data_IF_735461706128
#
_entry.id   IF_735461706128
#
_cell.length_a   1.000
_cell.length_b   1.000
_cell.length_c   1.000
_cell.angle_alpha   90.00
_cell.angle_beta   90.00
_cell.angle_gamma   90.00
#
_symmetry.space_group_name_H-M   'P 1'
#
loop_
_entity.id
_entity.type
_entity.pdbx_description
1 polymer ?
#
# COMPACT_ATOMS: atom_id res chain seq x y z
N UNK A 1 -18.29 28.58 -7.64
CA UNK A 1 -17.24 28.02 -7.69
C UNK A 1 -17.03 27.23 -6.82
N UNK A 2 -16.48 25.78 -6.62
CA UNK A 2 -15.78 24.96 -5.64
C UNK A 2 -14.12 25.17 -5.53
N UNK A 3 -13.76 26.14 -4.81
CA UNK A 3 -12.67 25.97 -4.24
C UNK A 3 -12.67 24.40 -3.24
N UNK A 4 -11.56 23.86 -3.60
CA UNK A 4 -10.71 22.95 -2.83
C UNK A 4 -10.61 21.73 -3.20
N UNK A 5 -9.20 21.16 -3.78
CA UNK A 5 -8.36 20.40 -3.89
C UNK A 5 -7.55 20.83 -3.07
N UNK A 6 -7.72 19.85 -1.87
CA UNK A 6 -6.78 19.66 -0.78
C UNK A 6 -5.03 19.00 -0.97
N UNK A 7 -5.07 19.12 -2.34
CA UNK A 7 -3.30 18.59 -2.92
C UNK A 7 -2.22 19.91 -2.82
N UNK A 8 -1.74 19.58 -1.79
CA UNK A 8 -0.37 20.04 -2.10
C UNK A 8 0.80 19.10 -3.29
N UNK A 9 1.30 20.01 -4.38
CA UNK A 9 1.29 19.53 -5.52
C UNK A 9 3.18 19.52 -5.63
N UNK A 10 3.71 19.24 -6.06
CA UNK A 10 5.08 19.71 -6.38
C UNK A 10 5.26 20.16 -7.89
N UNK A 11 5.60 21.89 -7.84
CA UNK A 11 5.11 22.41 -8.75
C UNK A 11 5.54 21.92 -10.48
N UNK A 12 6.89 20.91 -10.45
CA UNK A 12 7.04 20.77 -11.30
C UNK A 12 6.61 18.91 -12.03
N UNK A 13 5.34 18.87 -10.76
CA UNK A 13 4.53 17.41 -10.85
C UNK A 13 3.36 18.38 -11.69
N UNK A 14 3.12 19.67 -11.61
CA UNK A 14 1.97 20.47 -12.23
C UNK A 14 1.54 21.25 -13.55
N UNK A 15 2.83 20.47 -14.30
CA UNK A 15 3.42 20.83 -15.66
C UNK A 15 3.10 22.13 -16.00
N UNK A 16 3.39 23.08 -15.25
CA UNK A 16 2.96 24.56 -15.13
C UNK A 16 3.07 25.25 -16.93
N UNK A 17 2.15 25.73 -17.43
CA UNK A 17 2.83 26.54 -18.33
C UNK A 17 2.13 28.10 -18.35
N UNK A 18 2.54 28.90 -18.86
CA UNK A 18 2.13 30.49 -19.29
C UNK A 18 1.36 30.12 -20.71
N UNK A 19 0.30 30.94 -20.28
CA UNK A 19 -0.63 31.43 -22.02
C UNK A 19 -0.31 32.77 -22.58
N UNK A 20 -1.30 33.07 -23.52
CA UNK A 20 -0.08 34.24 -24.37
C UNK A 20 -0.68 35.55 -24.10
N UNK A 21 -1.65 35.60 -23.23
CA UNK A 21 -1.80 37.09 -21.90
C UNK A 21 -1.06 36.67 -20.52
N UNK A 22 0.28 36.08 -20.69
CA UNK A 22 1.09 35.47 -19.04
C UNK A 22 0.49 35.12 -18.21
N UNK A 23 -0.40 34.64 -18.48
CA UNK A 23 -1.16 34.02 -17.07
C UNK A 23 -0.76 32.68 -17.38
N UNK A 24 -0.16 31.90 -15.56
CA UNK A 24 0.05 30.94 -15.47
C UNK A 24 -0.92 29.89 -15.30
N UNK A 25 -0.83 28.89 -15.65
CA UNK A 25 -2.03 27.43 -15.16
C UNK A 25 -0.73 26.28 -15.10
N UNK A 26 -2.16 25.38 -14.01
CA UNK A 26 -1.36 24.19 -13.03
C UNK A 26 -2.16 23.09 -13.91
N UNK A 27 -1.78 21.91 -14.35
CA UNK A 27 -1.98 20.77 -14.45
C UNK A 27 -2.60 19.91 -13.29
N UNK A 28 -3.82 19.86 -12.83
CA UNK A 28 -4.04 19.19 -11.44
C UNK A 28 -4.13 17.88 -11.89
N UNK A 29 -4.45 17.23 -12.69
CA UNK A 29 -5.36 15.87 -13.11
C UNK A 29 -6.01 15.65 -13.75
N UNK A 30 -6.72 14.95 -14.63
CA UNK A 30 -8.42 14.23 -15.00
C UNK A 30 -8.43 15.29 -15.80
N UNK A 31 -7.59 16.03 -16.85
CA UNK A 31 -7.98 17.03 -17.72
C UNK A 31 -8.30 18.58 -17.20
N UNK A 32 -8.14 18.45 -15.89
CA UNK A 32 -8.39 20.00 -15.25
C UNK A 32 -6.94 21.03 -15.05
N UNK A 33 -7.66 21.93 -15.26
CA UNK A 33 -6.65 22.93 -14.93
C UNK A 33 -6.95 24.41 -14.01
N UNK A 34 -5.89 24.73 -13.14
CA UNK A 34 -6.55 25.79 -12.22
C UNK A 34 -5.18 27.22 -12.65
N UNK A 35 -5.99 28.05 -12.60
CA UNK A 35 -4.98 29.56 -13.19
C UNK A 35 -4.35 29.42 -12.16
N UNK A 36 -3.32 30.56 -11.86
CA UNK A 36 -2.27 31.06 -10.57
C UNK A 36 -3.09 31.57 -9.86
N UNK A 37 -3.94 32.31 -9.88
CA UNK A 37 -4.70 33.44 -9.70
C UNK A 37 -5.91 32.82 -8.43
N UNK A 38 -6.05 31.35 -8.72
CA UNK A 38 -6.90 30.14 -8.36
C UNK A 38 -6.33 29.10 -7.12
N UNK A 39 -5.37 29.28 -7.34
CA UNK A 39 -4.36 28.62 -6.28
C UNK A 39 -3.04 29.34 -5.53
N UNK A 40 -2.62 28.87 -4.08
CA UNK A 40 -1.51 29.63 -3.35
C UNK A 40 -0.43 28.93 -4.27
N UNK A 41 0.29 29.72 -5.19
CA UNK A 41 1.20 29.27 -6.11
C UNK A 41 2.67 29.24 -5.22
N UNK A 42 3.94 28.95 -5.54
CA UNK A 42 4.97 29.11 -5.11
C UNK A 42 5.13 28.82 -3.74
N UNK A 43 4.46 28.39 -2.80
CA UNK A 43 4.45 27.75 -1.24
C UNK A 43 5.76 26.65 -1.58
N UNK A 44 6.73 27.70 -0.86
CA UNK A 44 8.34 26.98 -0.62
C UNK A 44 7.98 26.19 0.08
N UNK A 45 9.40 25.18 0.00
CA UNK A 45 9.32 23.77 0.89
C UNK A 45 9.02 24.19 2.47
N UNK A 46 9.78 25.32 2.77
CA UNK A 46 10.10 25.76 4.25
C UNK A 46 8.88 26.71 4.64
N UNK A 47 7.79 26.90 4.05
CA UNK A 47 6.85 28.12 4.46
C UNK A 47 5.85 26.67 5.12
N UNK A 48 5.79 26.59 6.23
CA UNK A 48 5.57 25.34 6.72
C UNK A 48 4.13 25.93 7.44
N UNK A 49 4.10 26.82 7.83
CA UNK A 49 2.28 27.60 7.98
C UNK A 49 1.66 27.77 6.53
N UNK A 50 1.89 27.71 5.52
CA UNK A 50 1.49 28.10 4.22
C UNK A 50 0.87 26.42 3.45
N UNK A 51 2.29 25.78 4.02
CA UNK A 51 1.94 23.73 3.49
C UNK A 51 0.84 23.49 4.83
N UNK A 52 0.63 24.22 5.38
CA UNK A 52 -0.88 23.58 6.71
C UNK A 52 -0.51 23.48 7.98
N UNK A 53 1.21 22.93 7.73
CA UNK A 53 1.35 23.49 9.54
C UNK A 53 1.30 24.44 10.53
N UNK A 54 0.66 24.38 11.62
CA UNK A 54 1.31 24.93 12.65
C UNK A 54 2.04 24.98 13.90
N UNK A 55 2.53 25.64 14.10
CA UNK A 55 3.30 25.53 15.98
C UNK A 55 1.71 26.21 16.76
N UNK A 56 1.96 25.26 18.18
CA UNK A 56 1.12 26.20 19.47
C UNK A 56 2.51 26.22 20.22
N UNK A 57 2.00 27.26 21.51
CA UNK A 57 3.17 27.06 22.32
C UNK A 57 2.61 27.03 23.46
N UNK A 58 2.87 26.50 24.51
CA UNK A 58 2.26 26.39 25.69
C UNK A 58 3.79 26.88 27.00
N UNK A 59 3.10 27.83 27.97
CA UNK A 59 3.69 27.68 29.00
C UNK A 59 4.85 26.63 29.75
N UNK A 60 5.77 26.55 30.33
CA UNK A 60 6.71 25.28 30.60
C UNK A 60 5.74 25.03 32.06
N UNK A 61 5.57 23.73 32.15
CA UNK A 61 5.05 23.07 33.69
C UNK A 61 6.42 22.97 34.34
N UNK A 62 6.29 23.63 35.65
CA UNK A 62 7.83 23.93 36.42
C UNK A 62 7.59 22.86 37.10
N UNK A 63 6.18 22.00 37.56
CA UNK A 63 5.86 21.03 38.33
C UNK A 63 5.60 19.60 37.68
N UNK A 64 6.52 18.45 37.49
CA UNK A 64 5.79 16.96 37.09
C UNK A 64 4.56 16.39 37.74
N UNK A 65 4.59 16.74 38.43
CA UNK A 65 3.07 16.17 38.98
C UNK A 65 2.24 16.64 38.39
N UNK A 66 2.02 17.47 37.47
CA UNK A 66 1.43 18.45 36.97
C UNK A 66 1.26 18.56 35.82
N UNK A 67 1.85 17.46 35.29
CA UNK A 67 2.44 17.68 33.30
C UNK A 67 0.75 16.97 32.91
N UNK A 68 0.30 16.01 33.76
CA UNK A 68 -1.27 15.87 33.24
C UNK A 68 -1.92 16.36 33.27
N UNK A 69 -2.17 17.73 33.85
CA UNK A 69 -2.55 18.80 34.48
C UNK A 69 -2.89 19.93 33.32
N UNK A 70 -1.67 19.62 32.30
CA UNK A 70 -1.33 21.01 31.25
C UNK A 70 -2.41 20.89 30.40
N UNK A 71 -2.59 22.00 29.70
CA UNK A 71 -3.90 22.10 28.57
C UNK A 71 -3.14 21.46 27.08
N UNK A 72 -1.66 21.20 27.36
CA UNK A 72 -1.50 20.81 25.61
C UNK A 72 -2.08 19.53 25.07
N UNK A 73 -2.01 18.49 25.92
CA UNK A 73 -3.08 17.31 25.71
C UNK A 73 -4.43 17.79 25.16
N UNK A 74 -5.04 18.37 25.64
CA UNK A 74 -6.44 19.14 25.62
C UNK A 74 -6.74 20.22 24.16
N UNK A 75 -5.82 20.68 24.13
CA UNK A 75 -5.91 21.61 23.40
C UNK A 75 -5.28 21.40 22.04
N UNK A 76 -4.10 20.31 21.95
CA UNK A 76 -3.75 19.91 20.49
C UNK A 76 -4.86 18.75 19.90
N UNK A 77 -5.53 18.11 20.87
CA UNK A 77 -6.46 17.36 20.40
C UNK A 77 -7.84 18.21 19.77
N UNK A 78 -8.28 19.03 20.83
CA UNK A 78 -9.08 19.66 20.43
C UNK A 78 -9.48 21.23 18.90
N UNK A 79 -7.72 21.58 18.74
CA UNK A 79 -7.29 22.04 17.60
C UNK A 79 -7.60 21.26 16.92
N UNK A 80 -7.06 19.43 16.97
CA UNK A 80 -7.31 19.12 15.59
C UNK A 80 -8.50 18.49 15.50
N UNK A 81 -9.89 18.91 16.23
CA UNK A 81 -11.06 18.45 15.91
C UNK A 81 -11.65 19.97 15.33
N UNK A 82 -10.55 21.28 15.37
CA UNK A 82 -11.14 22.47 15.22
C UNK A 82 -10.49 22.90 13.52
N UNK A 83 -9.93 22.62 13.22
CA UNK A 83 -8.97 21.94 12.22
C UNK A 83 -9.79 21.22 10.70
N UNK A 84 -11.35 20.53 11.56
CA UNK A 84 -12.12 20.14 10.65
C UNK A 84 -13.07 21.02 10.45
N UNK A 85 -13.16 21.51 9.50
CA UNK A 85 -14.41 22.72 9.60
C UNK A 85 -15.32 22.14 9.25
N UNK A 86 -16.57 22.04 10.14
CA UNK A 86 -17.47 21.68 9.91
C UNK A 86 -18.60 21.89 9.05
N UNK A 87 -18.60 23.35 8.06
CA UNK A 87 -19.36 23.80 8.07
C UNK A 87 -19.49 23.51 6.22
N UNK A 88 -17.93 22.47 6.33
CA UNK A 88 -18.21 22.73 4.41
C UNK A 88 -18.54 21.00 4.00
N UNK A 89 -19.36 20.37 4.80
CA UNK A 89 -20.01 19.23 4.19
C UNK A 89 -20.25 18.12 5.51
N UNK A 90 -21.48 17.11 4.75
CA UNK A 90 -21.79 16.16 5.65
C UNK A 90 -20.43 15.32 6.63
N UNK A 91 -19.62 14.65 5.44
CA UNK A 91 -17.99 14.33 5.97
C UNK A 91 -17.15 14.72 7.02
N UNK A 92 -17.25 15.95 6.77
CA UNK A 92 -16.29 16.82 7.46
C UNK A 92 -16.78 16.99 8.97
N UNK A 93 -17.85 17.59 8.72
CA UNK A 93 -18.99 17.47 10.12
C UNK A 93 -18.71 16.05 10.55
N UNK A 94 -19.12 15.00 10.15
CA UNK A 94 -18.59 13.86 11.02
C UNK A 94 -17.47 13.68 11.66
N UNK A 95 -16.05 13.70 11.02
CA UNK A 95 -15.02 13.97 11.57
C UNK A 95 -14.29 14.80 12.54
N UNK A 96 -14.85 16.14 12.51
CA UNK A 96 -15.16 17.24 13.70
C UNK A 96 -15.83 16.37 15.26
N UNK A 97 -17.16 15.96 14.76
CA UNK A 97 -17.90 15.32 15.93
C UNK A 97 -17.67 14.05 16.46
N UNK A 98 -16.54 13.74 15.53
CA UNK A 98 -15.67 12.11 15.63
C UNK A 98 -14.49 12.46 16.68
N UNK A 99 -13.69 13.63 16.26
CA UNK A 99 -12.63 14.26 17.27
C UNK A 99 -13.12 14.83 19.13
N UNK A 100 -14.39 15.77 18.55
CA UNK A 100 -15.28 15.88 19.80
C UNK A 100 -15.43 15.21 20.50
N UNK A 101 -16.23 14.07 20.29
CA UNK A 101 -16.63 12.57 20.75
C UNK A 101 -15.62 11.95 21.53
N UNK A 102 -14.34 11.90 21.03
CA UNK A 102 -13.27 11.46 20.95
C UNK A 102 -12.27 12.04 22.45
N UNK A 103 -12.74 13.25 22.83
CA UNK A 103 -12.28 13.85 23.38
C UNK A 103 -13.04 13.91 24.78
N UNK A 104 -14.36 13.64 24.66
CA UNK A 104 -15.17 13.41 25.42
C UNK A 104 -15.51 11.75 25.97
N UNK A 105 -14.72 10.98 25.25
CA UNK A 105 -14.67 9.67 25.50
C UNK A 105 -13.27 9.38 26.74
N UNK A 106 -12.10 10.11 25.90
CA UNK A 106 -10.80 9.80 26.82
C UNK A 106 -11.01 10.79 28.03
N UNK A 107 -11.86 11.79 28.39
CA UNK A 107 -12.20 12.04 29.75
C UNK A 107 -13.80 11.67 30.22
N UNK A 108 -13.21 10.65 30.51
CA UNK A 108 -14.30 9.85 31.06
C UNK A 108 -14.93 9.67 32.32
N UNK A 109 -14.37 10.61 33.23
CA UNK A 109 -15.19 10.95 34.80
C UNK A 109 -15.61 12.29 34.15
N UNK A 110 -15.53 13.04 33.37
CA UNK A 110 -15.88 14.10 33.02
C UNK A 110 -15.46 15.02 34.30
N UNK A 111 -14.14 15.19 34.12
CA UNK A 111 -13.50 15.89 35.38
C UNK A 111 -13.25 17.31 34.83
N UNK A 112 -12.70 17.44 33.75
CA UNK A 112 -12.23 18.61 33.07
C UNK A 112 -10.65 18.27 32.95
N UNK A 113 -10.02 17.36 33.29
CA UNK A 113 -8.55 16.79 33.56
C UNK A 113 -8.19 15.70 32.82
N UNK A 114 -7.10 14.65 32.40
CA UNK A 114 -7.14 13.84 32.00
C UNK A 114 -6.51 12.99 32.49
N UNK A 115 -6.83 12.17 33.11
CA UNK A 115 -6.02 11.28 34.00
C UNK A 115 -4.86 10.69 34.14
N UNK A 116 -4.02 10.10 34.08
CA UNK A 116 -2.86 9.18 33.56
C UNK A 116 -3.32 7.79 33.29
N UNK A 117 -4.99 7.11 34.06
CA UNK A 117 -5.34 6.19 34.05
C UNK A 117 -6.22 6.56 32.60
N UNK A 118 -6.71 7.39 32.06
CA UNK A 118 -7.64 7.98 31.14
C UNK A 118 -6.44 8.14 30.21
N UNK A 119 -5.60 8.43 30.02
CA UNK A 119 -4.70 8.76 29.33
C UNK A 119 -3.90 7.07 28.72
N UNK A 120 -4.08 6.16 29.13
CA UNK A 120 -3.64 5.14 29.18
C UNK A 120 -4.56 4.03 28.25
N UNK A 121 -5.67 4.67 28.85
CA UNK A 121 -7.05 3.89 27.92
C UNK A 121 -6.94 4.35 26.49
N UNK A 122 -6.96 5.65 26.46
CA UNK A 122 -7.09 6.21 25.17
C UNK A 122 -5.71 5.96 24.39
N UNK A 123 -4.73 5.72 25.10
CA UNK A 123 -3.30 5.00 23.58
C UNK A 123 -3.80 3.67 23.50
N UNK A 124 -4.40 3.07 24.28
CA UNK A 124 -4.64 1.59 23.89
C UNK A 124 -6.26 0.89 23.24
N UNK A 125 -6.67 1.66 23.59
CA UNK A 125 -8.21 1.30 22.45
C UNK A 125 -7.46 2.05 21.20
N UNK A 126 -8.05 0.83 20.31
CA UNK A 126 -7.88 1.03 18.65
C UNK A 126 -8.93 1.94 18.39
N UNK A 127 -10.19 1.80 18.75
CA UNK A 127 -11.44 2.13 18.24
C UNK A 127 -10.83 4.18 18.58
N UNK A 128 -9.93 4.69 19.14
CA UNK A 128 -9.66 5.73 19.62
C UNK A 128 -8.64 6.71 18.72
N UNK A 129 -8.13 5.52 17.81
CA UNK A 129 -6.96 6.26 16.39
C UNK A 129 -5.90 7.76 17.93
N UNK A 130 -6.32 7.30 18.88
CA UNK A 130 -5.32 8.37 19.92
C UNK A 130 -3.84 8.03 19.56
N UNK A 131 -3.09 6.98 19.27
CA UNK A 131 -1.73 6.55 19.14
C UNK A 131 -1.24 7.18 17.63
N UNK A 132 -2.30 6.91 16.71
CA UNK A 132 -1.56 6.84 15.78
C UNK A 132 -1.58 8.52 14.98
N UNK A 133 -2.66 9.45 15.82
CA UNK A 133 -2.46 10.71 15.90
C UNK A 133 -1.60 11.95 16.70
N UNK A 134 -0.94 10.65 18.17
CA UNK A 134 0.20 11.41 18.96
C UNK A 134 1.32 10.91 18.16
N UNK A 135 1.57 10.14 16.72
CA UNK A 135 2.62 9.45 16.45
C UNK A 135 3.20 10.63 15.08
N UNK A 136 2.02 11.10 14.95
CA UNK A 136 2.37 12.42 13.90
C UNK A 136 2.61 13.64 14.56
N UNK A 137 2.63 14.01 15.51
CA UNK A 137 2.90 15.01 16.42
C UNK A 137 4.69 15.31 16.42
N UNK A 138 4.85 16.66 16.42
CA UNK A 138 5.94 17.13 16.77
C UNK A 138 5.87 18.49 17.93
N UNK A 139 6.42 18.00 19.23
CA UNK A 139 5.98 19.01 20.17
C UNK A 139 7.54 19.42 21.03
N UNK A 140 7.40 20.55 21.05
CA UNK A 140 8.40 21.15 21.74
C UNK A 140 7.98 21.27 23.45
N UNK A 141 9.09 21.25 24.40
CA UNK A 141 8.97 21.06 25.76
C UNK A 141 10.27 20.35 26.55
N UNK A 142 10.25 20.88 27.60
CA UNK A 142 11.81 20.09 28.81
C UNK A 142 11.57 19.16 28.71
N UNK A 143 12.71 18.45 28.29
CA UNK A 143 13.10 17.09 28.75
C UNK A 143 13.89 16.60 29.69
N UNK A 144 12.40 15.30 30.12
CA UNK A 144 13.21 14.06 31.63
C UNK A 144 14.49 14.34 31.51
N UNK A 145 14.92 14.16 30.41
CA UNK A 145 16.46 13.97 30.53
C UNK A 145 17.59 15.04 31.03
N UNK A 146 17.32 16.06 30.80
CA UNK A 146 17.77 17.03 31.63
C UNK A 146 17.89 17.58 32.73
N UNK A 147 19.17 17.55 34.11
CA UNK A 147 19.13 18.23 35.06
C UNK A 147 18.64 17.24 36.48
N UNK A 148 18.63 15.58 36.13
CA UNK A 148 18.70 15.07 36.67
C UNK A 148 17.90 14.99 38.52
N UNK A 149 18.21 14.82 39.45
CA UNK A 149 17.34 14.45 40.70
C UNK A 149 17.14 16.00 41.65
N UNK A 150 18.22 16.97 41.50
CA UNK A 150 18.39 17.88 41.57
C UNK A 150 17.53 18.99 41.23
N UNK A 151 17.30 18.89 39.37
CA UNK A 151 15.99 19.77 39.34
C UNK A 151 15.07 20.37 39.98
N UNK A 152 14.66 21.81 39.88
CA UNK A 152 12.92 22.09 40.56
C UNK A 152 12.28 21.30 40.44
N UNK A 153 12.22 20.52 38.67
CA UNK A 153 11.19 20.03 38.12
C UNK A 153 10.42 18.85 39.59
N UNK A 154 11.19 18.36 39.75
CA UNK A 154 11.29 17.06 40.61
C UNK A 154 10.79 16.79 42.11
N UNK A 155 10.51 18.37 42.52
CA UNK A 155 10.81 18.58 43.86
C UNK A 155 9.49 18.83 44.43
N UNK A 156 8.57 18.38 43.67
CA UNK A 156 7.06 18.09 44.82
C UNK A 156 7.14 16.53 44.30
N UNK A 157 7.49 16.18 43.04
CA UNK A 157 7.26 14.26 43.09
C UNK A 157 7.79 13.84 43.88
N UNK A 158 9.74 14.19 44.52
CA UNK A 158 10.16 13.44 45.54
C UNK A 158 9.57 13.23 46.38
N UNK A 159 8.82 14.43 46.90
CA UNK A 159 8.45 14.97 48.23
C UNK A 159 7.18 14.44 48.51
N UNK A 160 6.36 13.91 47.48
CA UNK A 160 4.94 13.18 47.82
C UNK A 160 5.47 11.52 47.57
N UNK A 161 5.82 11.33 46.80
CA UNK A 161 6.69 10.20 46.79
C UNK A 161 7.29 8.93 48.53
N UNK A 162 6.80 7.76 48.71
CA UNK A 162 6.89 7.04 49.78
C UNK A 162 8.43 7.33 49.86
N UNK A 163 9.01 7.39 50.99
CA UNK A 163 9.99 7.71 51.57
C UNK A 163 11.23 6.90 51.41
N UNK A 164 11.00 5.09 51.21
CA UNK A 164 11.36 3.94 50.83
C UNK A 164 11.80 4.48 49.49
N UNK A 165 11.21 4.89 48.69
CA UNK A 165 11.82 5.08 47.18
C UNK A 165 12.27 6.05 46.60
N UNK A 166 12.86 7.05 47.41
CA UNK A 166 13.50 8.11 47.21
C UNK A 166 14.64 8.31 46.77
N UNK A 167 15.22 7.47 47.19
CA UNK A 167 17.08 6.95 47.10
C UNK A 167 17.13 6.60 45.49
N UNK A 168 16.32 5.44 45.72
CA UNK A 168 16.07 5.33 43.98
C UNK A 168 16.18 5.86 43.15
N UNK A 169 14.43 6.58 43.37
CA UNK A 169 14.58 7.41 42.33
C UNK A 169 15.51 8.22 41.77
N UNK A 170 16.08 9.05 43.14
CA UNK A 170 16.82 10.34 42.95
C UNK A 170 18.36 9.31 41.96
N UNK A 171 18.49 8.41 42.67
CA UNK A 171 19.93 7.54 41.41
C UNK A 171 19.13 7.44 40.23
N UNK A 172 18.06 6.71 39.98
CA UNK A 172 17.61 6.49 38.57
C UNK A 172 17.21 8.07 37.87
N UNK A 173 17.25 9.14 38.06
CA UNK A 173 17.37 10.29 38.00
C UNK A 173 18.74 10.84 37.18
N UNK A 174 19.40 10.64 38.54
CA UNK A 174 20.73 11.21 37.87
C UNK A 174 21.50 10.43 36.95
N UNK A 175 21.45 8.85 37.53
CA UNK A 175 22.07 7.86 36.13
C UNK A 175 21.39 8.11 34.61
N UNK A 176 20.03 9.06 34.31
CA UNK A 176 19.49 8.89 33.21
C UNK A 176 19.70 10.18 32.48
N UNK A 177 20.38 11.18 33.56
CA UNK A 177 20.42 12.74 33.08
C UNK A 177 21.98 12.51 32.38
N UNK A 178 21.52 13.03 30.35
CA UNK A 178 22.76 12.81 29.38
C UNK A 178 22.65 14.21 29.05
N UNK A 179 21.64 14.66 28.88
CA UNK A 179 21.47 15.68 28.37
C UNK A 179 22.07 16.72 28.72
N UNK A 180 22.68 17.20 29.99
CA UNK A 180 23.36 18.25 30.70
C UNK A 180 24.87 18.18 29.57
N UNK A 181 24.99 16.88 29.52
CA UNK A 181 26.49 16.10 28.58
C UNK A 181 26.73 16.39 27.33
N UNK A 182 25.68 17.48 26.38
CA UNK A 182 25.64 17.30 24.81
C UNK A 182 25.59 18.65 24.88
N UNK A 183 26.64 19.63 23.38
CA UNK A 183 26.72 20.88 23.99
C UNK A 183 25.52 21.50 23.63
N UNK A 184 24.83 21.05 22.27
CA UNK A 184 23.26 21.71 22.38
C UNK A 184 21.80 21.29 23.24
N UNK A 185 22.23 20.90 23.75
CA UNK A 185 21.31 20.26 24.91
C UNK A 185 21.75 20.92 26.76
N UNK A 186 23.14 21.42 26.64
CA UNK A 186 23.78 21.77 28.06
C UNK A 186 23.47 23.04 28.75
N UNK A 187 21.98 23.48 28.08
CA UNK A 187 20.93 24.96 28.10
C UNK A 187 19.59 24.25 29.09
N UNK A 188 19.49 23.18 28.79
CA UNK A 188 18.21 22.95 29.31
C UNK A 188 17.13 23.76 29.11
N UNK A 189 17.42 24.01 27.70
CA UNK A 189 16.33 24.79 26.97
C UNK A 189 14.83 23.19 26.47
N UNK A 190 13.81 24.04 26.09
CA UNK A 190 13.26 23.38 25.35
C UNK A 190 12.96 22.37 24.17
N UNK A 191 13.14 21.09 23.94
CA UNK A 191 13.50 20.81 23.06
C UNK A 191 12.26 20.15 21.76
N UNK A 192 12.81 20.04 20.68
CA UNK A 192 11.51 19.14 19.48
C UNK A 192 11.61 17.62 20.05
N UNK A 193 10.22 17.05 20.07
CA UNK A 193 10.41 15.67 20.35
C UNK A 193 9.32 15.63 19.86
N UNK A 194 9.51 14.04 18.86
CA UNK A 194 9.04 13.57 17.96
C UNK A 194 8.56 12.09 17.91
N UNK A 195 7.91 10.82 17.45
CA UNK A 195 7.80 9.63 17.47
C UNK A 195 9.39 8.93 16.56
N UNK A 196 9.85 8.51 17.27
CA UNK A 196 11.18 8.26 16.60
C UNK A 196 11.26 7.24 15.25
N UNK A 197 10.42 6.35 15.66
CA UNK A 197 10.44 5.32 14.51
C UNK A 197 9.60 5.94 13.01
N UNK A 198 8.62 6.86 13.53
CA UNK A 198 8.03 7.65 12.24
C UNK A 198 8.79 8.59 12.09
N UNK A 199 9.30 9.24 12.67
CA UNK A 199 10.49 10.23 12.09
C UNK A 199 11.52 9.55 10.94
N UNK A 200 12.14 8.56 11.26
CA UNK A 200 12.74 7.66 10.85
C UNK A 200 12.94 7.31 9.59
N UNK A 201 11.53 6.55 9.50
CA UNK A 201 10.60 6.34 8.41
C UNK A 201 10.59 7.11 7.57
N UNK A 202 10.21 8.35 7.63
CA UNK A 202 9.79 9.49 7.06
C UNK A 202 11.11 10.35 6.40
N UNK A 203 11.91 9.93 7.37
CA UNK A 203 13.29 10.81 6.58
C UNK A 203 14.15 9.38 5.83
N UNK A 204 13.70 8.25 6.47
CA UNK A 204 14.36 7.09 5.88
C UNK A 204 14.41 7.56 3.87
N UNK A 205 15.25 7.69 3.28
CA UNK A 205 15.30 7.50 1.65
C UNK A 205 14.39 6.24 1.26
N UNK A 206 13.22 6.08 1.18
CA UNK A 206 12.81 5.25 0.72
C UNK A 206 13.04 4.98 -0.62
N UNK A 207 14.08 3.89 -0.90
CA UNK A 207 14.79 3.66 -1.43
C UNK A 207 14.33 3.86 -3.56
N UNK A 208 15.02 4.79 -4.49
CA UNK A 208 14.39 5.03 -5.62
C UNK A 208 14.33 3.56 -6.49
N UNK A 209 12.82 3.68 -6.55
CA UNK A 209 12.18 2.51 -6.74
C UNK A 209 12.41 1.54 -8.19
N UNK A 210 11.96 1.03 -8.39
CA UNK A 210 13.02 0.15 -9.53
C UNK A 210 12.19 0.61 -10.70
N UNK A 211 11.52 1.59 -10.65
CA UNK A 211 11.86 2.46 -12.28
C UNK A 211 12.85 2.28 -13.07
N UNK A 212 12.78 2.27 -14.19
CA UNK A 212 13.82 2.74 -15.57
C UNK A 212 15.42 1.91 -14.97
N UNK A 213 14.97 1.06 -13.95
CA UNK A 213 16.69 -0.02 -13.63
C UNK A 213 16.24 -1.57 -13.57
N UNK A 214 17.94 -1.83 -13.47
CA UNK A 214 17.71 -3.48 -13.23
C UNK A 214 16.98 -3.71 -12.22
N UNK A 215 16.29 -4.71 -11.78
CA UNK A 215 16.26 -5.50 -10.45
C UNK A 215 17.11 -6.31 -9.48
N UNK A 216 17.50 -6.07 -8.68
CA UNK A 216 19.01 -6.59 -8.22
C UNK A 216 18.06 -7.73 -7.74
N UNK A 217 19.45 -8.60 -7.12
CA UNK A 217 19.57 -10.39 -6.71
C UNK A 217 18.40 -10.08 -4.99
N UNK A 218 18.64 -9.01 -4.05
CA UNK A 218 18.55 -8.97 -3.23
C UNK A 218 16.99 -8.76 -2.99
N UNK A 219 16.67 -7.71 -4.10
CA UNK A 219 15.07 -7.72 -4.42
C UNK A 219 14.29 -8.73 -5.05
N UNK A 220 15.00 -9.65 -5.88
CA UNK A 220 14.46 -11.04 -6.18
C UNK A 220 14.80 -11.62 -4.76
N UNK A 221 15.41 -12.02 -3.86
CA UNK A 221 15.53 -12.90 -3.14
C UNK A 221 14.34 -12.38 -2.09
N UNK A 222 13.91 -11.14 -2.12
CA UNK A 222 12.71 -10.65 -0.71
C UNK A 222 11.36 -10.93 -0.94
N UNK A 223 11.26 -10.79 -2.90
CA UNK A 223 9.91 -11.42 -3.35
C UNK A 223 9.80 -12.52 -3.72
N UNK A 224 10.43 -13.34 -3.84
CA UNK A 224 11.08 -14.94 -4.20
C UNK A 224 11.32 -15.78 -3.00
N UNK A 225 10.98 -15.19 -1.61
CA UNK A 225 11.75 -15.83 -0.44
C UNK A 225 11.91 -17.56 -0.32
N UNK A 226 11.10 -18.53 -1.38
CA UNK A 226 10.92 -19.86 -0.79
C UNK A 226 11.96 -19.90 -2.15
N UNK A 227 12.19 -19.85 -3.30
CA UNK A 227 13.36 -19.91 -3.38
C UNK A 227 15.11 -19.97 -2.90
N UNK A 228 15.92 -20.70 -3.82
CA UNK A 228 17.16 -20.85 -3.24
C UNK A 228 18.00 -19.69 -4.03
N UNK A 229 18.79 -18.81 -3.56
CA UNK A 229 19.94 -17.34 -4.08
C UNK A 229 20.58 -18.03 -5.15
N UNK A 230 20.92 -18.97 -5.25
CA UNK A 230 21.32 -19.68 -6.40
C UNK A 230 20.46 -20.06 -7.16
N UNK A 231 19.64 -20.15 -7.43
CA UNK A 231 18.68 -20.35 -8.70
C UNK A 231 18.02 -19.72 -8.89
N UNK A 232 17.88 -17.97 -8.20
CA UNK A 232 17.45 -16.93 -8.34
C UNK A 232 18.70 -16.36 -9.36
N UNK A 233 19.82 -16.53 -9.17
CA UNK A 233 20.92 -15.98 -9.70
C UNK A 233 21.16 -16.56 -11.34
N UNK A 234 20.91 -17.75 -11.38
CA UNK A 234 20.43 -18.33 -12.52
C UNK A 234 19.38 -17.16 -13.41
N UNK A 235 18.16 -16.94 -12.66
CA UNK A 235 17.19 -15.71 -13.47
C UNK A 235 17.16 -14.34 -13.31
N UNK A 236 18.30 -13.71 -12.60
CA UNK A 236 17.85 -12.31 -12.22
C UNK A 236 18.78 -11.39 -13.69
N UNK A 237 19.25 -12.66 -14.22
CA UNK A 237 20.25 -11.69 -15.49
C UNK A 237 18.57 -11.80 -16.82
N UNK A 238 18.09 -12.84 -17.47
CA UNK A 238 17.13 -13.12 -17.92
C UNK A 238 15.75 -11.91 -17.53
N UNK A 239 15.77 -11.97 -16.37
CA UNK A 239 14.60 -11.17 -15.85
C UNK A 239 14.76 -9.31 -16.71
N UNK A 240 15.65 -9.19 -16.35
CA UNK A 240 16.56 -8.17 -16.53
C UNK A 240 16.43 -7.47 -17.77
N UNK A 241 16.81 -8.68 -18.84
CA UNK A 241 17.09 -8.83 -19.84
C UNK A 241 15.80 -8.72 -21.17
N UNK A 242 14.38 -9.43 -20.10
CA UNK A 242 13.23 -9.32 -20.46
C UNK A 242 12.46 -8.62 -20.19
N UNK A 243 12.91 -7.83 -19.25
CA UNK A 243 11.96 -6.30 -18.88
C UNK A 243 12.35 -4.76 -19.77
N UNK A 244 14.11 -5.00 -19.94
CA UNK A 244 14.68 -4.08 -21.24
C UNK A 244 13.97 -4.44 -22.71
N UNK A 245 14.20 -5.70 -22.88
CA UNK A 245 13.43 -5.89 -24.31
C UNK A 245 12.40 -5.31 -24.52
N UNK A 246 11.13 -5.83 -23.60
CA UNK A 246 9.74 -5.94 -23.74
C UNK A 246 9.36 -4.28 -23.28
N UNK A 247 10.24 -3.59 -22.76
CA UNK A 247 9.78 -1.69 -22.57
C UNK A 247 8.75 -1.80 -20.93
N UNK A 248 9.17 -3.10 -20.34
CA UNK A 248 8.83 -3.08 -18.93
C UNK A 248 9.39 -2.11 -17.55
N UNK A 249 9.05 -1.28 -17.86
CA UNK A 249 10.39 -0.17 -17.27
C UNK A 249 9.88 0.43 -16.16
N UNK A 250 8.12 0.41 -15.48
CA UNK A 250 8.12 0.66 -14.58
C UNK A 250 8.20 -0.13 -13.43
N UNK A 251 9.12 0.28 -12.24
CA UNK A 251 8.71 -0.69 -10.65
C UNK A 251 6.71 -1.10 -11.10
N UNK A 252 6.18 -1.03 -11.22
CA UNK A 252 4.67 -1.46 -10.93
C UNK A 252 4.58 -2.44 -12.25
N UNK A 253 4.52 -2.41 -13.04
CA UNK A 253 4.58 -3.40 -13.97
C UNK A 253 5.51 -4.64 -14.01
N UNK A 254 6.40 -4.09 -13.17
CA UNK A 254 8.03 -5.85 -13.05
C UNK A 254 6.78 -6.03 -11.46
N UNK A 255 6.30 -5.65 -10.67
CA UNK A 255 5.69 -6.20 -9.55
C UNK A 255 4.22 -7.00 -9.82
N UNK A 256 3.78 -6.05 -10.96
CA UNK A 256 2.62 -7.29 -11.85
C UNK A 256 3.30 -8.71 -12.60
N UNK A 257 4.13 -8.39 -13.27
CA UNK A 257 4.71 -9.50 -13.89
C UNK A 257 5.54 -10.87 -12.76
N UNK A 258 6.04 -10.08 -11.99
CA UNK A 258 7.21 -11.17 -11.14
C UNK A 258 6.30 -11.35 -9.97
N UNK A 259 5.20 -10.78 -9.55
CA UNK A 259 3.74 -11.50 -9.01
C UNK A 259 2.98 -12.90 -9.48
N UNK A 260 3.11 -12.76 -10.82
CA UNK A 260 2.00 -13.84 -11.19
C UNK A 260 3.36 -15.15 -12.04
N UNK A 261 4.50 -15.04 -11.96
CA UNK A 261 5.21 -15.86 -12.05
C UNK A 261 5.62 -16.25 -11.02
N UNK A 262 5.74 -16.19 -10.16
CA UNK A 262 5.76 -16.68 -8.78
C UNK A 262 4.81 -17.44 -8.18
N UNK A 263 3.66 -16.90 -8.32
CA UNK A 263 2.58 -17.99 -7.93
C UNK A 263 2.13 -19.20 -8.73
N UNK A 264 2.41 -19.12 -10.41
CA UNK A 264 2.67 -20.07 -11.32
C UNK A 264 3.49 -21.52 -10.90
N UNK A 265 4.79 -20.66 -10.26
CA UNK A 265 5.85 -21.49 -10.21
C UNK A 265 6.24 -21.87 -8.75
N UNK A 266 5.11 -21.39 -7.96
CA UNK A 266 5.43 -21.79 -6.66
C UNK A 266 6.36 -20.97 -5.97
N UNK A 267 7.02 -20.17 -5.83
CA UNK A 267 7.89 -18.72 -5.84
C UNK A 267 8.91 -19.34 -6.67
N UNK A 268 9.14 -19.11 -8.00
CA UNK A 268 9.94 -19.21 -8.25
C UNK A 268 11.17 -20.33 -8.47
N UNK A 269 10.00 -21.53 -7.53
CA UNK A 269 10.93 -22.98 -7.34
C UNK A 269 10.83 -23.91 -8.50
N UNK A 270 9.45 -23.95 -9.27
CA UNK A 270 9.02 -25.15 -10.02
C UNK A 270 9.16 -24.74 -11.74
N UNK A 271 9.87 -25.05 -12.28
CA UNK A 271 10.15 -24.76 -13.90
C UNK A 271 9.10 -26.09 -14.66
N UNK A 272 8.92 -27.28 -14.22
CA UNK A 272 7.67 -28.23 -14.59
C UNK A 272 6.58 -28.50 -13.45
N UNK A 273 5.23 -28.91 -14.44
CA UNK A 273 4.01 -28.84 -13.29
C UNK A 273 4.52 -30.27 -12.60
N UNK A 274 3.79 -30.47 -11.52
CA UNK A 274 4.11 -31.37 -10.38
C UNK A 274 2.79 -32.93 -11.01
N UNK A 275 3.53 -33.57 -11.86
CA UNK A 275 2.66 -34.62 -11.77
C UNK A 275 1.90 -34.69 -13.79
N UNK A 276 2.51 -33.56 -14.53
CA UNK A 276 1.95 -33.46 -15.67
C UNK A 276 2.07 -34.55 -16.72
N UNK A 277 3.43 -35.47 -16.94
CA UNK A 277 3.31 -36.42 -17.42
C UNK A 277 2.36 -37.37 -17.38
N UNK A 278 1.01 -37.64 -16.45
CA UNK A 278 0.21 -38.37 -16.22
C UNK A 278 -1.32 -37.45 -16.60
N UNK A 279 -1.34 -36.55 -16.93
CA UNK A 279 -2.42 -35.30 -17.38
C UNK A 279 -2.93 -36.10 -18.58
N UNK A 280 -4.48 -36.08 -19.12
CA UNK A 280 -4.40 -35.98 -20.55
C UNK A 280 -4.15 -34.94 -21.53
N UNK A 281 -3.59 -34.02 -21.34
CA UNK A 281 -2.59 -33.45 -22.12
C UNK A 281 -0.88 -33.65 -22.51
N UNK A 282 -0.99 -34.85 -21.66
CA UNK A 282 0.56 -34.84 -21.91
C UNK A 282 1.11 -35.22 -23.41
N UNK A 283 2.00 -34.92 -24.18
CA UNK A 283 3.18 -33.91 -22.93
C UNK A 283 2.98 -32.56 -22.85
N UNK A 284 2.03 -32.20 -23.59
CA UNK A 284 2.06 -30.24 -23.26
C UNK A 284 1.82 -29.94 -22.18
N UNK A 285 2.25 -30.79 -20.96
CA UNK A 285 1.92 -30.11 -19.50
C UNK A 285 2.65 -28.92 -19.19
N UNK A 286 2.41 -28.36 -18.06
CA UNK A 286 3.28 -26.85 -17.82
C UNK A 286 4.51 -26.92 -17.91
N UNK A 287 5.86 -26.19 -18.27
CA UNK A 287 7.06 -25.82 -17.77
C UNK A 287 7.26 -24.38 -18.08
N UNK A 288 8.19 -23.84 -17.76
CA UNK A 288 8.48 -22.26 -17.47
C UNK A 288 7.96 -22.00 -16.43
N UNK A 289 8.24 -20.42 -16.12
CA UNK A 289 7.73 -19.80 -14.98
C UNK A 289 6.46 -18.84 -15.11
N UNK A 290 5.74 -19.56 -16.28
CA UNK A 290 4.38 -19.34 -16.39
C UNK A 290 3.34 -20.55 -16.94
N UNK A 291 4.17 -21.44 -16.59
CA UNK A 291 3.78 -22.75 -17.36
C UNK A 291 3.33 -23.03 -18.37
N UNK A 292 3.75 -22.71 -19.30
CA UNK A 292 3.29 -22.92 -20.63
C UNK A 292 2.29 -24.10 -21.35
N UNK A 293 1.69 -24.48 -21.61
CA UNK A 293 0.56 -25.65 -21.29
C UNK A 293 -0.25 -25.67 -23.41
N UNK A 294 -0.46 -26.83 -23.25
CA UNK A 294 -0.79 -27.48 -24.62
C UNK A 294 0.27 -26.97 -26.15
N UNK A 295 -0.37 -27.77 -26.78
CA UNK A 295 0.91 -28.06 -28.14
C UNK A 295 0.83 -26.81 -29.04
N UNK A 296 -0.68 -26.13 -29.06
CA UNK A 296 -0.57 -24.72 -29.83
C UNK A 296 0.23 -23.71 -29.36
N UNK A 297 0.60 -23.66 -27.76
CA UNK A 297 1.26 -22.61 -27.08
C UNK A 297 3.04 -22.64 -27.45
N UNK A 298 3.26 -24.68 -27.10
CA UNK A 298 4.42 -24.65 -27.90
C UNK A 298 5.00 -24.21 -28.58
N UNK A 299 4.29 -24.34 -30.00
CA UNK A 299 4.60 -24.09 -31.66
C UNK A 299 5.15 -22.50 -31.85
N UNK A 300 3.76 -21.98 -31.09
CA UNK A 300 4.01 -19.99 -31.09
C UNK A 300 5.22 -19.92 -30.63
N UNK A 301 6.01 -20.39 -29.43
CA UNK A 301 6.87 -20.20 -28.65
C UNK A 301 8.38 -20.57 -29.55
N UNK A 302 7.81 -22.16 -30.28
CA UNK A 302 9.35 -22.06 -31.06
C UNK A 302 9.30 -21.20 -32.20
N UNK A 303 8.03 -20.90 -32.38
CA UNK A 303 8.26 -19.95 -34.13
C UNK A 303 8.82 -18.73 -33.44
N UNK A 304 8.28 -18.22 -32.39
CA UNK A 304 8.43 -17.02 -31.69
C UNK A 304 10.45 -17.05 -31.58
N UNK A 305 10.81 -17.90 -31.01
CA UNK A 305 12.51 -18.24 -31.13
C UNK A 305 13.30 -18.89 -31.95
N UNK A 306 12.42 -19.09 -32.84
CA UNK A 306 13.21 -19.72 -34.00
C UNK A 306 14.36 -20.96 -33.39
N UNK A 307 13.69 -21.81 -33.00
CA UNK A 307 13.92 -23.30 -32.24
C UNK A 307 12.72 -24.29 -32.35
N UNK A 308 13.08 -25.42 -32.11
CA UNK A 308 12.30 -26.95 -32.24
C UNK A 308 12.33 -26.93 -30.44
N UNK A 309 10.66 -27.36 -30.62
CA UNK A 309 9.96 -27.49 -28.78
C UNK A 309 9.06 -28.32 -29.00
N UNK A 310 8.79 -29.07 -29.79
CA UNK A 310 7.75 -30.14 -30.25
C UNK A 310 8.15 -31.57 -30.87
N UNK A 311 9.39 -31.84 -31.32
CA UNK A 311 9.69 -33.39 -31.90
C UNK A 311 9.70 -34.09 -30.48
N UNK A 312 10.15 -33.76 -29.61
CA UNK A 312 11.01 -34.62 -28.65
C UNK A 312 10.78 -34.01 -27.25
N UNK A 313 10.79 -34.73 -26.16
CA UNK A 313 10.58 -34.56 -24.89
C UNK A 313 12.01 -33.62 -24.56
N UNK A 314 13.37 -33.77 -25.11
CA UNK A 314 14.38 -32.74 -24.76
C UNK A 314 13.88 -31.51 -25.07
N UNK A 315 13.45 -31.47 -26.58
CA UNK A 315 12.68 -30.07 -27.32
C UNK A 315 11.84 -29.54 -26.16
N UNK A 316 10.88 -30.35 -25.61
CA UNK A 316 9.79 -29.48 -24.90
C UNK A 316 10.43 -28.97 -23.31
N UNK A 317 11.48 -30.32 -23.02
CA UNK A 317 11.88 -29.74 -21.59
C UNK A 317 13.14 -28.86 -21.88
N UNK A 318 13.31 -27.66 -23.16
CA UNK A 318 13.71 -26.60 -22.85
C UNK A 318 13.40 -25.57 -22.47
N UNK A 319 12.12 -25.53 -22.63
CA UNK A 319 11.34 -24.78 -21.57
C UNK A 319 11.81 -24.50 -19.98
N UNK A 320 11.54 -25.52 -19.83
CA UNK A 320 11.82 -25.96 -18.16
C UNK A 320 13.23 -25.23 -17.75
N UNK A 321 14.27 -25.10 -19.09
CA UNK A 321 15.61 -24.83 -18.48
C UNK A 321 15.96 -23.14 -18.63
N UNK A 322 17.30 -23.07 -18.31
CA UNK A 322 17.70 -21.31 -18.55
C UNK A 322 18.44 -21.63 -20.04
N UNK A 323 17.71 -20.17 -20.56
CA UNK A 323 16.95 -19.37 -20.27
C UNK A 323 15.42 -19.25 -20.36
N UNK A 324 15.14 -20.34 -21.87
CA UNK A 324 13.74 -20.46 -21.57
C UNK A 324 12.69 -20.48 -20.53
N UNK A 325 13.26 -20.62 -19.43
CA UNK A 325 12.30 -21.16 -18.34
C UNK A 325 12.00 -19.24 -17.64
N UNK A 326 12.56 -18.66 -18.19
CA UNK A 326 12.33 -17.14 -18.09
C UNK A 326 11.57 -16.10 -19.46
N UNK A 327 12.42 -16.54 -20.52
CA UNK A 327 12.19 -16.26 -21.57
C UNK A 327 10.46 -16.20 -21.83
N UNK A 328 10.19 -17.54 -21.68
CA UNK A 328 8.85 -17.55 -22.34
C UNK A 328 7.98 -17.06 -21.76
N UNK A 329 8.15 -16.82 -20.35
CA UNK A 329 7.19 -15.94 -19.13
C UNK A 329 6.77 -14.54 -20.16
N UNK A 330 8.37 -13.91 -20.53
CA UNK A 330 7.50 -12.92 -20.94
C UNK A 330 7.01 -12.60 -22.36
N UNK A 331 7.77 -13.38 -23.36
CA UNK A 331 6.47 -14.08 -24.50
C UNK A 331 5.13 -14.24 -24.25
N UNK A 332 5.18 -14.83 -23.49
CA UNK A 332 3.75 -15.16 -23.11
C UNK A 332 2.79 -14.04 -22.45
N UNK A 333 3.38 -13.65 -21.84
CA UNK A 333 2.81 -12.13 -21.29
C UNK A 333 2.22 -10.86 -21.87
N UNK A 334 3.68 -10.42 -22.74
CA UNK A 334 3.73 -9.39 -23.53
C UNK A 334 3.39 -9.54 -25.03
N UNK A 335 3.75 -11.25 -25.76
CA UNK A 335 2.96 -11.47 -26.96
C UNK A 335 1.88 -12.08 -27.15
N UNK A 336 1.68 -13.19 -26.84
CA UNK A 336 0.84 -14.56 -26.94
C UNK A 336 -0.78 -13.74 -26.13
N UNK A 337 -0.61 -13.53 -24.78
CA UNK A 337 -1.74 -12.69 -24.72
C UNK A 337 -1.97 -11.14 -24.32
N UNK A 338 -0.88 -10.76 -24.60
CA UNK A 338 -0.87 -9.10 -24.49
C UNK A 338 -0.91 -8.18 -23.44
N UNK A 339 -1.06 -9.03 -22.29
CA UNK A 339 -1.95 -9.41 -20.86
C UNK A 339 -0.68 -7.69 -19.92
N UNK A 340 0.69 -7.05 -20.41
CA UNK A 340 1.42 -5.75 -20.53
C UNK A 340 0.59 -4.91 -20.71
N UNK A 341 -0.08 -4.46 -21.79
CA UNK A 341 -0.84 -3.20 -21.31
C UNK A 341 -1.65 -2.88 -19.68
N UNK A 342 -2.37 -4.20 -19.71
CA UNK A 342 -3.39 -4.04 -18.36
C UNK A 342 -2.24 -3.92 -17.41
N UNK A 343 -1.29 -4.21 -17.10
CA UNK A 343 -0.15 -3.96 -15.96
C UNK A 343 0.41 -2.46 -15.95
N UNK A 344 0.15 -1.81 -17.38
CA UNK A 344 0.05 -0.26 -17.21
C UNK A 344 -0.86 0.58 -16.58
N UNK A 345 -1.96 -0.41 -16.29
CA UNK A 345 -2.86 0.18 -16.04
C UNK A 345 -3.40 0.00 -14.81
N UNK A 346 -2.20 -0.78 -14.07
CA UNK A 346 -2.27 -1.22 -12.71
C UNK A 346 -3.41 -2.30 -12.60
N UNK A 347 -3.97 -2.93 -13.39
CA UNK A 347 -5.48 -3.92 -13.67
C UNK A 347 -4.91 -5.28 -13.08
N UNK A 348 -5.12 -5.63 -11.70
CA UNK A 348 -3.90 -6.81 -11.33
C UNK A 348 -5.32 -7.55 -11.50
N UNK A 349 -6.81 -7.83 -11.68
CA UNK A 349 -7.81 -8.61 -12.11
C UNK A 349 -7.99 -8.95 -13.12
N UNK A 350 -7.95 -8.01 -14.57
CA UNK A 350 -7.15 -8.72 -15.67
C UNK A 350 -6.20 -9.51 -16.11
N UNK A 351 -4.91 -9.16 -15.06
CA UNK A 351 -3.96 -9.44 -15.61
C UNK A 351 -3.70 -10.87 -15.49
N UNK A 352 -4.67 -11.26 -13.95
CA UNK A 352 -4.71 -12.73 -12.78
C UNK A 352 -5.74 -13.65 -14.16
N UNK A 353 -7.22 -12.90 -14.77
CA UNK A 353 -8.21 -13.50 -15.28
C UNK A 353 -7.55 -13.74 -16.73
N UNK A 354 -6.56 -12.89 -17.02
CA UNK A 354 -5.66 -13.79 -18.36
C UNK A 354 -4.82 -14.70 -18.44
N UNK A 355 -4.28 -15.14 -17.59
CA UNK A 355 -3.23 -15.59 -17.03
C UNK A 355 -3.71 -17.33 -16.36
N UNK A 356 -5.07 -17.19 -15.54
CA UNK A 356 -5.46 -18.16 -15.44
C UNK A 356 -6.77 -18.57 -16.00
N UNK A 357 -7.27 -17.93 -16.67
CA UNK A 357 -8.08 -18.07 -17.62
C UNK A 357 -9.40 -17.65 -16.43
N UNK A 358 -9.28 -17.17 -15.48
CA UNK A 358 -9.80 -17.14 -14.23
C UNK A 358 -9.64 -16.52 -13.25
N UNK A 359 -9.82 -16.84 -11.66
CA UNK A 359 -9.29 -16.35 -10.43
C UNK A 359 -9.11 -17.32 -9.29
N UNK A 360 -8.15 -18.32 -10.14
CA UNK A 360 -7.54 -19.58 -8.99
C UNK A 360 -6.15 -18.87 -8.45
N UNK A 361 -6.15 -19.18 -7.15
CA UNK A 361 -5.03 -18.61 -6.47
C UNK A 361 -4.76 -16.73 -5.98
N UNK A 362 -5.77 -16.22 -6.77
CA UNK A 362 -6.37 -14.28 -6.50
C UNK A 362 -5.35 -13.94 -5.03
N UNK A 363 -5.75 -14.14 -4.19
CA UNK A 363 -5.13 -14.36 -2.84
C UNK A 363 -3.76 -14.11 -2.91
N UNK A 364 -3.33 -15.45 -3.37
CA UNK A 364 -1.93 -15.75 -3.21
C UNK A 364 -1.14 -14.49 -4.35
N UNK A 365 -1.72 -14.58 -5.31
CA UNK A 365 -0.68 -13.78 -6.69
C UNK A 365 -1.23 -12.20 -6.08
N UNK A 366 -2.21 -11.84 -5.21
CA UNK A 366 -2.55 -10.40 -4.73
C UNK A 366 -1.21 -10.25 -3.12
N UNK A 367 -0.82 -11.36 -3.06
CA UNK A 367 0.37 -11.41 -1.79
C UNK A 367 1.77 -11.17 -2.27
N UNK A 368 2.09 -12.26 -3.22
CA UNK A 368 3.13 -11.75 -4.20
C UNK A 368 3.43 -10.42 -4.82
N UNK A 369 2.21 -10.09 -4.99
CA UNK A 369 2.14 -8.21 -5.86
C UNK A 369 2.24 -7.57 -4.44
N UNK A 370 1.96 -7.39 -3.65
CA UNK A 370 1.59 -6.87 -2.64
C UNK A 370 3.28 -6.53 -1.88
N UNK A 371 3.79 -8.08 -2.06
CA UNK A 371 5.02 -8.31 -1.60
C UNK A 371 6.14 -7.41 -2.74
N UNK A 372 6.18 -7.85 -3.79
CA UNK A 372 6.58 -7.19 -4.67
C UNK A 372 6.63 -5.05 -5.44
N UNK A 373 5.78 -4.63 -5.00
CA UNK A 373 5.16 -3.72 -4.84
C UNK A 373 6.21 -2.75 -3.40
N UNK A 374 6.03 -3.62 -2.77
CA UNK A 374 7.21 -3.01 -1.15
C UNK A 374 8.03 -3.48 -1.50
N UNK A 375 8.87 -4.45 -2.07
CA UNK A 375 10.37 -4.68 -2.41
C UNK A 375 10.58 -3.31 -3.22
N UNK A 376 10.20 -3.08 -4.11
CA UNK A 376 10.33 -2.41 -5.29
C UNK A 376 9.87 -1.03 -4.91
N UNK A 377 9.44 -0.40 -4.30
CA UNK A 377 8.67 0.49 -4.15
C UNK A 377 8.01 1.15 -5.08
N UNK A 378 6.80 0.40 -4.94
CA UNK A 378 6.08 0.65 -6.14
C UNK A 378 4.64 1.23 -5.79
N UNK A 379 5.04 1.61 -4.53
CA UNK A 379 3.42 2.25 -4.33
C UNK A 379 3.19 3.78 -5.05
N UNK A 380 4.14 4.45 -5.06
CA UNK A 380 3.95 6.03 -6.15
C UNK A 380 3.04 5.88 -7.01
N UNK A 381 3.33 4.53 -7.26
CA UNK A 381 2.26 4.28 -8.90
C UNK A 381 0.92 3.50 -8.74
N UNK A 382 0.28 3.15 -7.90
CA UNK A 382 -0.48 2.77 -7.84
C UNK A 382 -2.22 3.91 -8.03
N UNK A 383 -2.42 3.20 -9.19
CA UNK A 383 -3.85 4.18 -9.59
C UNK A 383 -5.20 2.90 -9.51
N UNK A 384 -4.98 1.90 -9.10
CA UNK A 384 -6.28 0.62 -9.00
C UNK A 384 -6.43 -0.10 -7.98
N UNK A 385 -5.30 0.10 -6.98
CA UNK A 385 -5.49 -0.54 -5.58
C UNK A 385 -5.88 0.55 -4.88
N UNK A 386 -7.08 0.66 -3.78
CA UNK A 386 -7.11 1.31 -2.73
C UNK A 386 -7.13 0.32 -1.63
N UNK A 387 -6.97 0.56 -0.60
CA UNK A 387 -6.91 0.62 0.62
C UNK A 387 -6.63 -1.06 0.56
N UNK A 388 -5.37 -1.96 -0.28
CA UNK A 388 -5.08 -2.92 -0.39
C UNK A 388 -5.60 -3.95 -1.24
N UNK A 389 -6.75 -3.71 -1.71
CA UNK A 389 -7.26 -4.59 -2.81
C UNK A 389 -7.86 -3.77 -4.37
N UNK A 390 -8.04 -4.40 -5.21
CA UNK A 390 -8.38 -4.24 -6.61
C UNK A 390 -9.96 -4.45 -6.98
N UNK A 391 -10.92 -3.00 -6.80
CA UNK A 391 -11.80 -3.37 -6.92
C UNK A 391 -12.69 -3.96 -8.13
N UNK A 392 -13.99 -5.04 -8.36
CA UNK A 392 -14.16 -5.40 -9.42
C UNK A 392 -14.51 -4.36 -10.36
N UNK A 393 -15.10 -3.40 -10.76
CA UNK A 393 -16.03 -2.29 -10.58
C UNK A 393 -15.09 -1.27 -11.77
N UNK A 394 -13.38 -1.28 -10.84
CA UNK A 394 -12.13 -0.55 -11.91
C UNK A 394 -11.39 -1.45 -12.78
N UNK A 395 -11.52 -2.62 -12.80
CA UNK A 395 -10.97 -3.36 -13.82
C UNK A 395 -11.87 -3.66 -14.90
N UNK A 396 -11.46 -4.33 -15.82
CA UNK A 396 -11.85 -4.59 -17.55
C UNK A 396 -12.52 -5.39 -17.46
N UNK A 397 -12.35 -6.20 -16.35
CA UNK A 397 -13.04 -7.70 -16.20
C UNK A 397 -14.47 -7.40 -15.85
N UNK A 398 -15.14 -5.82 -15.31
CA UNK A 398 -16.18 -5.55 -14.95
C UNK A 398 -16.65 -5.69 -16.81
N UNK A 399 -16.22 -5.17 -17.78
CA UNK A 399 -16.91 -5.09 -18.90
C UNK A 399 -16.50 -6.33 -19.89
N UNK A 400 -16.04 -7.15 -19.66
CA UNK A 400 -15.63 -8.50 -20.11
C UNK A 400 -16.11 -9.39 -19.60
N UNK A 401 -18.09 -9.90 -20.34
CA UNK A 401 -18.63 -10.75 -20.00
C UNK A 401 -18.39 -12.24 -19.48
N UNK A 402 -17.15 -12.68 -20.25
CA UNK A 402 -16.94 -14.08 -19.54
C UNK A 402 -15.99 -13.84 -18.24
N UNK A 403 -15.19 -12.82 -17.79
CA UNK A 403 -14.81 -12.94 -16.73
C UNK A 403 -15.61 -12.01 -15.64
N UNK A 404 -16.58 -11.16 -15.60
CA UNK A 404 -17.45 -10.66 -15.17
C UNK A 404 -18.36 -12.13 -14.09
N UNK A 405 -19.12 -12.81 -15.40
CA UNK A 405 -19.30 -14.16 -14.49
C UNK A 405 -18.44 -14.59 -13.77
N UNK A 406 -17.30 -15.31 -14.16
CA UNK A 406 -15.81 -15.61 -13.46
C UNK A 406 -15.54 -15.10 -12.36
N UNK A 407 -16.01 -13.72 -11.90
CA UNK A 407 -15.47 -13.05 -10.70
C UNK A 407 -16.92 -13.36 -9.76
N UNK A 408 -17.92 -13.25 -10.54
CA UNK A 408 -19.15 -13.90 -9.40
C UNK A 408 -19.12 -15.49 -9.19
N UNK A 409 -18.34 -15.71 -9.79
CA UNK A 409 -18.51 -17.50 -9.71
C UNK A 409 -16.93 -17.87 -8.27
N UNK A 410 -15.97 -17.12 -8.75
CA UNK A 410 -15.10 -17.45 -7.48
C UNK A 410 -15.70 -16.71 -5.89
N UNK A 411 -16.75 -15.56 -6.22
CA UNK A 411 -17.20 -14.98 -5.05
C UNK A 411 -17.86 -15.58 -4.30
N UNK A 412 -18.49 -16.82 -4.84
CA UNK A 412 -20.12 -17.02 -5.09
C UNK A 412 -19.93 -18.04 -3.43
N UNK A 413 -20.45 -18.18 -2.82
CA UNK A 413 -20.59 -18.81 -1.17
C UNK A 413 -21.16 -20.30 -1.54
N UNK A 414 -21.78 -20.41 -2.55
CA UNK A 414 -22.42 -21.69 -3.06
C UNK A 414 -21.78 -22.18 -3.94
N UNK A 415 -20.11 -21.84 -4.50
CA UNK A 415 -19.57 -22.40 -5.63
C UNK A 415 -18.35 -22.80 -4.48
N UNK A 416 -18.31 -23.76 -3.58
CA UNK A 416 -17.25 -24.28 -2.81
C UNK A 416 -16.18 -24.75 -3.37
N UNK A 417 -16.32 -25.22 -4.71
CA UNK A 417 -15.25 -26.50 -5.09
C UNK A 417 -13.96 -24.81 -6.06
N UNK A 418 -14.53 -23.78 -6.34
CA UNK A 418 -14.28 -22.73 -6.70
C UNK A 418 -13.29 -22.08 -5.53
N UNK A 419 -11.83 -22.10 -5.81
CA UNK A 419 -11.01 -21.32 -5.07
C UNK A 419 -9.81 -20.40 -5.29
N UNK A 420 -9.48 -19.88 -4.69
CA UNK A 420 -8.62 -18.01 -4.69
C UNK A 420 -8.84 -17.06 -4.15
N UNK A 421 -10.40 -16.79 -4.20
CA UNK A 421 -11.11 -15.35 -3.96
C UNK A 421 -11.70 -15.99 -2.59
N UNK A 422 -11.81 -15.07 -1.47
CA UNK A 422 -12.98 -15.13 -0.47
C UNK A 422 -14.19 -15.48 -1.06
N UNK A 423 -15.18 -16.10 -0.17
CA UNK A 423 -16.36 -15.70 -0.32
C UNK A 423 -17.68 -14.42 0.09
N UNK A 424 -18.02 -14.24 -0.97
CA UNK A 424 -18.76 -13.02 -0.87
C UNK A 424 -19.84 -12.81 -1.62
N UNK A 425 -20.97 -12.90 -0.79
CA UNK A 425 -22.35 -12.77 -0.92
C UNK A 425 -22.14 -11.38 -2.24
N UNK A 426 -21.81 -10.59 -1.44
CA UNK A 426 -22.24 -9.24 -2.33
C UNK A 426 -21.29 -9.14 -3.61
N UNK A 427 -20.12 -9.43 -3.13
CA UNK A 427 -19.40 -9.20 -4.92
C UNK A 427 -19.61 -10.55 -5.61
N UNK A 428 -20.54 -11.26 -5.32
CA UNK A 428 -21.06 -12.15 -6.28
C UNK A 428 -22.50 -11.50 -7.00
N UNK A 429 -23.35 -10.97 -6.16
CA UNK A 429 -24.28 -10.63 -6.57
C UNK A 429 -24.16 -9.86 -7.52
N UNK A 430 -22.86 -8.78 -7.27
CA UNK A 430 -22.95 -7.14 -7.90
C UNK A 430 -22.24 -8.07 -9.38
N UNK A 431 -21.50 -9.23 -9.25
CA UNK A 431 -20.57 -9.36 -10.71
C UNK A 431 -21.40 -10.18 -11.30
N UNK A 432 -22.46 -10.94 -10.71
CA UNK A 432 -23.78 -11.52 -11.94
C UNK A 432 -24.39 -10.64 -12.05
N UNK A 433 -25.00 -9.61 -11.70
CA UNK A 433 -25.84 -8.62 -12.17
C UNK A 433 -25.28 -7.97 -13.01
N UNK A 434 -23.53 -7.72 -13.03
CA UNK A 434 -23.01 -7.30 -14.49
C UNK A 434 -22.90 -8.20 -15.86
N UNK A 435 -22.82 -9.55 -15.05
CA UNK A 435 -23.05 -10.76 -16.04
C UNK A 435 -24.38 -10.54 -17.20
N UNK A 436 -24.82 -10.55 -16.10
CA UNK A 436 -26.32 -10.66 -16.67
C UNK A 436 -26.58 -9.82 -17.98
N UNK A 437 -26.28 -8.31 -17.51
CA UNK A 437 -26.57 -7.45 -18.72
C UNK A 437 -25.54 -7.23 -20.15
N UNK A 438 -24.36 -7.50 -19.70
CA UNK A 438 -23.45 -8.38 -20.65
C UNK A 438 -23.92 -9.51 -21.54
N UNK A 439 -24.76 -10.42 -20.94
CA UNK A 439 -25.21 -11.37 -21.77
C UNK A 439 -25.89 -10.97 -22.25
N UNK A 440 -27.17 -10.57 -21.75
CA UNK A 440 -28.55 -9.97 -22.04
C UNK A 440 -27.91 -8.92 -23.66
N UNK A 441 -27.09 -7.93 -23.44
CA UNK A 441 -26.44 -7.08 -24.78
C UNK A 441 -26.08 -8.32 -25.37
N UNK A 442 -25.66 -9.17 -25.24
CA UNK A 442 -24.97 -10.38 -26.67
C UNK A 442 -26.26 -11.10 -26.90
N UNK A 443 -27.30 -11.31 -26.64
CA UNK A 443 -28.41 -12.33 -27.10
C UNK A 443 -28.15 -13.40 -26.60
N UNK A 444 -27.11 -14.05 -25.52
CA UNK A 444 -26.95 -15.79 -25.32
C UNK A 444 -28.09 -15.38 -24.10
N UNK A 445 -29.61 -16.14 -24.41
CA UNK A 445 -30.16 -16.45 -23.31
C UNK A 445 -30.35 -17.99 -22.62
N UNK A 446 -29.31 -18.96 -22.97
CA UNK A 446 -28.57 -19.62 -22.27
C UNK A 446 -27.85 -19.44 -20.74
N UNK A 447 -27.01 -18.18 -21.29
CA UNK A 447 -26.48 -17.65 -20.53
C UNK A 447 -27.65 -16.90 -19.41
N UNK A 448 -27.98 -16.32 -19.80
CA UNK A 448 -28.59 -14.88 -18.97
C UNK A 448 -29.68 -15.90 -18.21
N UNK A 449 -30.29 -17.30 -18.46
CA UNK A 449 -31.15 -18.37 -17.62
C UNK A 449 -29.92 -18.56 -16.69
N UNK A 450 -29.01 -19.39 -16.75
CA UNK A 450 -28.35 -19.49 -15.79
C UNK A 450 -27.35 -18.97 -14.80
N UNK A 451 -27.48 -17.78 -15.32
CA UNK A 451 -27.20 -16.52 -14.32
C UNK A 451 -28.42 -16.05 -13.37
N UNK A 452 -29.61 -16.06 -13.93
CA UNK A 452 -31.02 -15.55 -13.28
C UNK A 452 -31.03 -16.72 -12.41
N UNK A 453 -31.03 -18.06 -12.46
CA UNK A 453 -30.94 -18.89 -11.07
C UNK A 453 -29.53 -18.94 -10.88
N UNK A 454 -28.72 -18.69 -10.65
CA UNK A 454 -27.63 -18.08 -9.45
C UNK A 454 -27.93 -17.00 -8.70
N UNK A 455 -28.32 -15.98 -9.32
CA UNK A 455 -28.74 -14.81 -8.55
C UNK A 455 -30.30 -15.37 -7.52
N UNK A 456 -31.49 -16.15 -7.86
CA UNK A 456 -32.32 -16.07 -7.43
C UNK A 456 -31.79 -17.22 -6.49
N UNK A 457 -30.63 -17.92 -6.33
CA UNK A 457 -30.39 -18.83 -5.53
C UNK A 457 -29.67 -18.22 -4.42
N UNK A 458 -28.97 -16.97 -4.52
CA UNK A 458 -28.04 -16.51 -3.93
C UNK A 458 -28.88 -15.15 -3.10
N UNK A 459 -30.21 -15.00 -3.46
CA UNK A 459 -31.40 -14.08 -2.66
C UNK A 459 -31.69 -14.90 -1.57
#
# INVERSE_FOLDING_TARGET
>A
MKQDIHKIMPQDKCRPFTDSSGKRWFDIGDGAWLSEEDVDADIGQYDLMDLGFSTFEERPIFDMTKSLHGGWIKDGFTRIAEWVRPERGIREKRVSDYYKALLQKMDSNNSGDLSGDELRHAVNYEELDVRDIVARMVVRHDSEWFGGSSHHRWRAFLTQLDPLCVSYVRKWFDDMEWMSQVEGFSRGEPVWHMHPVVFLDSINDKTFCACNRNITIDELCLIAPKAKKELLEQYISAFNDGFGEFQITTCREKAHFLAQCCHESGGLQLTKEIGGAYKNYAPWFGRGLIQLTWQDVYVRYGEYVGEDFISNDAARNKVAEYPHCVKSAFWFYCINKKISKYAKLDDFNMVTALINGGFNGYIERLKYFKNAVGVLNAEHLSSKMIDSVFLFEDSEIYNYRVYAYSWGRYHDPLQVRLVGTDKNKSEALKAYQRALTLYQNKNDMRKVNAINEKLDALR
#
